data_IF_555433644968
#
_entry.id   IF_555433644968
#
_cell.length_a   1.000
_cell.length_b   1.000
_cell.length_c   1.000
_cell.angle_alpha   90.00
_cell.angle_beta   90.00
_cell.angle_gamma   90.00
#
_symmetry.space_group_name_H-M   'P 1'
#
loop_
_entity.id
_entity.type
_entity.pdbx_description
1 polymer ?
#
# COMPACT_ATOMS: atom_id res chain seq x y z
N UNK A 1 -23.76 -0.20 19.95
CA UNK A 1 -22.74 -1.45 20.00
C UNK A 1 -21.46 -0.66 20.10
N UNK A 2 -20.41 -0.76 20.73
CA UNK A 2 -18.96 0.06 20.96
C UNK A 2 -17.95 -0.54 19.88
N UNK A 3 -17.07 0.12 19.64
CA UNK A 3 -16.03 -0.26 18.63
C UNK A 3 -15.44 -1.46 19.00
N UNK A 4 -15.31 -1.68 20.47
CA UNK A 4 -14.93 -2.61 21.39
C UNK A 4 -15.40 -3.89 21.76
N UNK A 5 -16.51 -4.25 21.48
CA UNK A 5 -17.38 -5.06 21.22
C UNK A 5 -17.33 -6.14 20.03
N UNK A 6 -17.10 -4.89 18.90
CA UNK A 6 -16.54 -5.49 17.74
C UNK A 6 -15.25 -6.33 17.33
N UNK A 7 -14.25 -5.54 17.97
CA UNK A 7 -12.69 -5.69 17.93
C UNK A 7 -12.93 -7.16 18.34
N UNK A 8 -13.76 -7.23 19.68
CA UNK A 8 -13.40 -8.46 20.53
C UNK A 8 -14.33 -9.63 19.39
N UNK A 9 -15.12 -9.10 18.77
CA UNK A 9 -16.08 -10.45 17.41
C UNK A 9 -14.84 -10.63 16.80
N UNK A 10 -14.32 -9.53 16.17
CA UNK A 10 -12.94 -9.80 15.08
C UNK A 10 -11.70 -10.64 15.51
N UNK A 11 -11.87 -10.72 16.85
CA UNK A 11 -10.92 -11.86 17.81
C UNK A 11 -11.64 -13.02 17.47
N UNK A 12 -13.16 -13.13 18.05
CA UNK A 12 -13.47 -14.45 17.66
C UNK A 12 -13.37 -15.10 16.73
N UNK A 13 -14.18 -14.30 15.79
CA UNK A 13 -14.11 -15.08 14.33
C UNK A 13 -12.98 -15.82 13.84
N UNK A 14 -11.46 -15.13 14.15
CA UNK A 14 -10.59 -15.93 13.92
C UNK A 14 -10.18 -17.19 14.73
N UNK A 15 -10.96 -17.12 15.51
CA UNK A 15 -10.71 -18.62 16.53
C UNK A 15 -11.42 -19.70 15.85
N UNK A 16 -12.78 -19.41 14.78
CA UNK A 16 -13.37 -20.31 14.43
C UNK A 16 -13.00 -20.60 12.71
N UNK A 17 -12.74 -22.11 13.27
CA UNK A 17 -12.47 -23.01 11.78
C UNK A 17 -12.55 -22.44 10.31
N UNK A 18 -12.10 -21.94 9.19
CA UNK A 18 -12.66 -21.04 7.91
C UNK A 18 -13.33 -22.61 7.24
N UNK A 19 -13.35 -24.12 7.84
CA UNK A 19 -14.51 -24.46 6.65
C UNK A 19 -16.14 -24.28 7.57
N UNK A 20 -16.07 -23.70 8.69
CA UNK A 20 -17.36 -24.01 9.60
C UNK A 20 -17.61 -22.69 9.45
N UNK A 21 -16.69 -21.16 9.22
CA UNK A 21 -17.01 -19.84 8.76
C UNK A 21 -17.65 -20.13 6.99
N UNK A 22 -17.27 -20.95 6.25
CA UNK A 22 -17.55 -20.87 4.67
C UNK A 22 -18.85 -21.70 4.82
N UNK A 23 -19.35 -22.56 5.93
CA UNK A 23 -20.45 -23.19 5.67
C UNK A 23 -21.82 -22.16 6.54
N UNK A 24 -21.29 -21.48 7.46
CA UNK A 24 -22.60 -21.18 8.04
C UNK A 24 -22.44 -19.44 7.91
N UNK A 25 -21.65 -18.49 7.16
CA UNK A 25 -21.41 -17.30 7.06
C UNK A 25 -22.87 -16.99 5.98
N UNK A 26 -23.30 -16.14 6.00
CA UNK A 26 -24.67 -15.27 5.04
C UNK A 26 -24.00 -13.63 5.02
N UNK A 27 -23.82 -13.66 3.88
CA UNK A 27 -22.77 -12.31 3.44
C UNK A 27 -24.03 -11.48 2.93
N UNK A 28 -25.38 -11.91 3.24
CA UNK A 28 -26.36 -10.43 3.06
C UNK A 28 -26.24 -9.17 3.42
N UNK A 29 -25.38 -9.05 5.00
CA UNK A 29 -25.83 -8.02 5.81
C UNK A 29 -24.33 -7.26 5.59
N UNK A 30 -24.20 -6.83 4.60
CA UNK A 30 -23.14 -5.53 3.89
C UNK A 30 -22.82 -4.54 5.35
N UNK A 31 -23.59 -4.49 6.15
CA UNK A 31 -22.73 -3.24 7.12
C UNK A 31 -21.94 -4.49 8.24
N UNK A 32 -22.40 -5.17 8.21
CA UNK A 32 -20.93 -6.89 9.16
C UNK A 32 -20.23 -6.85 8.46
N UNK A 33 -20.05 -6.90 6.94
CA UNK A 33 -18.97 -6.98 6.17
C UNK A 33 -17.89 -5.97 5.93
N UNK A 34 -18.69 -4.99 5.81
CA UNK A 34 -18.24 -3.42 5.49
C UNK A 34 -17.46 -3.16 7.39
N UNK A 35 -17.86 -3.72 8.39
CA UNK A 35 -16.92 -3.61 9.59
C UNK A 35 -16.16 -4.40 9.86
N UNK A 36 -16.01 -5.82 9.17
CA UNK A 36 -15.25 -6.84 9.25
C UNK A 36 -13.89 -6.03 8.24
N UNK A 37 -14.22 -5.56 7.32
CA UNK A 37 -13.30 -5.23 6.40
C UNK A 37 -12.41 -4.13 6.91
N UNK A 38 -12.80 -3.43 8.13
CA UNK A 38 -12.26 -2.55 8.69
C UNK A 38 -11.16 -2.55 9.85
N UNK A 39 -11.49 -3.82 10.60
CA UNK A 39 -10.61 -4.66 11.21
C UNK A 39 -9.55 -5.24 10.92
N UNK A 40 -8.55 -5.88 11.79
CA UNK A 40 -7.33 -6.10 11.04
C UNK A 40 -7.69 -8.24 11.27
N UNK A 41 -7.70 -8.47 10.03
CA UNK A 41 -8.66 -9.91 10.22
C UNK A 41 -7.25 -10.75 9.44
N UNK A 42 -7.00 -12.10 9.74
CA UNK A 42 -5.91 -12.70 8.98
C UNK A 42 -6.52 -13.38 7.59
N UNK A 43 -5.44 -13.16 7.05
CA UNK A 43 -5.27 -13.80 5.83
C UNK A 43 -6.40 -14.75 5.13
N UNK A 44 -6.65 -15.87 6.05
CA UNK A 44 -7.55 -17.24 6.01
C UNK A 44 -9.08 -16.95 6.10
N UNK A 45 -9.30 -15.98 7.10
CA UNK A 45 -10.44 -14.93 6.95
C UNK A 45 -10.93 -14.10 6.04
N UNK A 46 -9.86 -13.25 5.57
CA UNK A 46 -10.21 -12.71 4.36
C UNK A 46 -10.39 -13.27 3.30
N UNK A 47 -9.98 -14.37 3.05
CA UNK A 47 -10.20 -15.23 1.82
C UNK A 47 -11.87 -16.15 1.90
N UNK A 48 -12.22 -16.20 3.39
CA UNK A 48 -13.14 -16.62 3.57
C UNK A 48 -14.51 -15.37 3.09
N UNK A 49 -14.28 -14.33 3.83
CA UNK A 49 -15.25 -13.27 3.28
C UNK A 49 -14.79 -12.99 1.74
N UNK A 50 -14.08 -13.27 1.06
CA UNK A 50 -13.55 -13.00 0.05
C UNK A 50 -14.80 -13.80 -0.97
N UNK A 51 -14.49 -14.61 -1.14
CA UNK A 51 -15.23 -15.75 -1.30
C UNK A 51 -16.96 -15.34 -1.00
N UNK A 52 -17.38 -15.78 -0.06
CA UNK A 52 -18.45 -14.87 -0.10
C UNK A 52 -19.07 -13.79 -0.51
N UNK A 53 -18.19 -12.60 -0.56
CA UNK A 53 -18.45 -11.93 -1.56
C UNK A 53 -18.60 -12.03 -2.63
N UNK A 54 -17.99 -12.32 -3.19
CA UNK A 54 -17.66 -13.34 -4.60
C UNK A 54 -19.23 -14.13 -4.84
N UNK A 55 -20.10 -15.22 -3.94
CA UNK A 55 -20.81 -15.82 -4.14
C UNK A 55 -22.74 -15.00 -4.07
N UNK A 56 -22.36 -13.84 -3.21
CA UNK A 56 -23.42 -12.56 -3.14
C UNK A 56 -23.36 -11.89 -4.41
N UNK A 57 -22.20 -11.08 -4.40
CA UNK A 57 -22.58 -10.10 -5.19
C UNK A 57 -21.39 -10.38 -6.47
N UNK A 58 -20.94 -11.21 -7.09
CA UNK A 58 -20.43 -12.00 -8.45
C UNK A 58 -19.17 -10.66 -8.41
N UNK A 59 -19.51 -10.35 -9.48
CA UNK A 59 -18.38 -9.17 -10.98
C UNK A 59 -18.61 -8.21 -10.00
N UNK A 60 -19.84 -7.53 -9.74
CA UNK A 60 -20.22 -6.03 -8.82
C UNK A 60 -19.23 -5.40 -7.93
N UNK A 61 -18.60 -6.43 -7.00
CA UNK A 61 -17.60 -6.18 -6.36
C UNK A 61 -16.31 -5.60 -7.10
N UNK A 62 -15.67 -6.24 -8.14
CA UNK A 62 -14.89 -5.38 -8.53
C UNK A 62 -15.32 -4.46 -9.66
N UNK A 63 -16.36 -3.98 -10.33
CA UNK A 63 -16.98 -3.68 -11.55
C UNK A 63 -17.40 -2.16 -10.31
N UNK A 64 -17.97 -1.66 -9.32
CA UNK A 64 -18.01 -1.00 -8.34
C UNK A 64 -17.36 -0.18 -7.58
N UNK A 65 -16.51 0.83 -7.77
CA UNK A 65 -15.91 1.48 -6.57
C UNK A 65 -16.49 1.89 -5.45
N UNK A 66 -18.04 1.35 -4.86
CA UNK A 66 -18.20 1.43 -3.57
C UNK A 66 -18.10 0.13 -2.96
N UNK A 67 -18.01 -0.88 -3.82
CA UNK A 67 -17.92 -1.82 -3.13
C UNK A 67 -16.90 -2.34 -2.41
N UNK A 68 -15.98 -1.62 -3.45
CA UNK A 68 -14.16 -2.22 -2.74
C UNK A 68 -13.87 -1.23 -1.96
N UNK A 69 -14.32 0.32 -1.33
CA UNK A 69 -14.44 1.19 -0.56
C UNK A 69 -15.33 0.58 0.63
N UNK A 70 -16.30 0.06 0.51
CA UNK A 70 -17.09 -0.59 1.46
C UNK A 70 -16.08 -2.18 2.48
N UNK A 71 -15.72 -2.71 1.59
CA UNK A 71 -14.97 -3.79 2.20
C UNK A 71 -12.95 -3.67 2.59
N UNK A 72 -12.89 -2.52 2.19
CA UNK A 72 -11.30 -1.95 2.50
C UNK A 72 -10.33 -3.59 2.56
N UNK A 73 -10.04 -4.10 3.37
CA UNK A 73 -9.10 -5.43 3.97
C UNK A 73 -9.70 -6.59 3.29
N UNK A 74 -10.66 -6.49 2.98
CA UNK A 74 -11.36 -7.98 2.27
C UNK A 74 -11.25 -8.27 1.14
N UNK A 75 -10.66 -6.79 0.41
CA UNK A 75 -9.82 -6.59 -0.96
C UNK A 75 -8.62 -7.88 -1.30
N UNK A 76 -8.19 -7.85 -0.24
CA UNK A 76 -6.83 -8.82 -0.03
C UNK A 76 -6.79 -10.09 0.49
N UNK A 77 -8.67 -10.68 0.31
CA UNK A 77 -8.96 -11.77 -0.13
C UNK A 77 -8.92 -12.76 -0.72
N UNK A 78 -8.69 -11.51 -2.28
CA UNK A 78 -9.20 -12.16 -3.73
C UNK A 78 -8.44 -12.73 -4.25
N UNK A 79 -8.27 -13.45 -5.06
CA UNK A 79 -7.25 -13.85 -5.86
C UNK A 79 -6.84 -12.93 -6.92
N UNK A 80 -5.77 -12.90 -7.47
CA UNK A 80 -5.28 -11.89 -8.47
C UNK A 80 -6.23 -11.83 -9.68
N UNK A 81 -6.80 -12.88 -10.18
CA UNK A 81 -7.73 -13.15 -11.24
C UNK A 81 -8.67 -11.92 -11.04
N UNK A 82 -9.29 -12.08 -9.96
CA UNK A 82 -10.09 -10.62 -9.35
C UNK A 82 -10.02 -9.59 -9.23
N UNK A 83 -8.68 -9.36 -9.20
CA UNK A 83 -8.13 -7.96 -8.74
C UNK A 83 -8.11 -7.74 -10.21
N UNK A 84 -7.55 -8.06 -10.92
CA UNK A 84 -7.00 -7.68 -12.53
C UNK A 84 -8.41 -6.84 -13.16
N UNK A 85 -9.79 -7.26 -12.58
CA UNK A 85 -11.21 -7.10 -12.98
C UNK A 85 -11.57 -5.71 -12.66
N UNK A 86 -10.70 -5.15 -12.07
CA UNK A 86 -10.78 -3.93 -11.43
C UNK A 86 -10.59 -2.88 -12.52
N UNK A 87 -11.86 -2.79 -13.20
CA UNK A 87 -11.68 -0.80 -14.27
C UNK A 87 -10.76 0.06 -13.69
N UNK A 88 -9.89 0.59 -14.80
CA UNK A 88 -8.78 2.13 -14.06
C UNK A 88 -10.54 3.02 -13.59
N UNK A 89 -11.23 3.27 -14.34
CA UNK A 89 -12.65 4.44 -14.46
C UNK A 89 -12.84 3.89 -12.27
N UNK A 90 -12.72 3.10 -12.00
CA UNK A 90 -13.16 2.61 -10.31
C UNK A 90 -12.05 2.79 -9.85
N UNK A 91 -10.95 2.50 -10.23
CA UNK A 91 -9.80 2.21 -9.17
C UNK A 91 -9.23 3.88 -9.08
N UNK A 92 -9.17 4.79 -9.79
CA UNK A 92 -9.43 5.91 -9.43
C UNK A 92 -10.00 6.58 -8.15
N UNK A 93 -11.32 5.95 -8.24
CA UNK A 93 -12.49 6.46 -6.95
C UNK A 93 -11.72 5.73 -5.73
N UNK A 94 -11.42 4.72 -5.38
CA UNK A 94 -10.80 3.51 -4.27
C UNK A 94 -10.00 4.70 -3.31
N UNK A 95 -11.07 4.80 -2.15
CA UNK A 95 -10.36 5.43 -1.58
C UNK A 95 -8.96 5.34 -0.61
N UNK A 96 -8.50 6.16 0.10
CA UNK A 96 -7.28 5.96 0.82
C UNK A 96 -7.38 4.85 1.65
N UNK A 97 -7.94 4.43 2.16
CA UNK A 97 -8.38 3.60 3.50
C UNK A 97 -8.26 2.06 3.18
N UNK A 98 -8.73 1.89 1.70
CA UNK A 98 -8.54 0.21 0.80
C UNK A 98 -6.80 0.26 0.58
N UNK A 99 -6.41 1.45 0.09
CA UNK A 99 -4.93 1.52 -0.07
C UNK A 99 -4.10 1.00 1.19
N UNK A 100 -4.07 1.81 1.99
CA UNK A 100 -3.81 1.23 3.96
C UNK A 100 -3.61 0.25 3.90
N UNK A 101 -4.82 -0.43 3.37
CA UNK A 101 -5.23 -2.32 4.13
C UNK A 101 -3.92 -2.88 3.23
N UNK A 102 -3.28 -2.56 2.01
CA UNK A 102 -2.90 -3.41 1.51
C UNK A 102 -1.51 -4.06 2.10
N UNK A 103 -1.19 -3.87 3.49
CA UNK A 103 -0.04 -4.74 4.06
C UNK A 103 -0.88 -5.52 4.56
N UNK A 104 -2.03 -6.29 4.59
CA UNK A 104 -2.49 -7.60 4.87
C UNK A 104 -2.67 -8.30 3.08
N UNK A 105 -2.05 -7.72 2.21
CA UNK A 105 -2.30 -8.17 1.01
C UNK A 105 -0.71 -9.01 0.59
N UNK A 106 -0.76 -10.08 -0.09
CA UNK A 106 0.40 -10.91 -0.75
C UNK A 106 1.43 -10.14 -1.69
N UNK A 107 1.99 -10.27 -2.02
CA UNK A 107 3.25 -9.82 -2.67
C UNK A 107 2.68 -9.37 -4.35
N UNK A 108 2.11 -10.83 -5.25
CA UNK A 108 1.50 -10.60 -6.25
C UNK A 108 0.37 -10.10 -6.30
N UNK A 109 -0.84 -9.96 -5.38
CA UNK A 109 -1.93 -9.13 -5.27
C UNK A 109 -1.68 -7.34 -5.57
N UNK A 110 -0.42 -7.12 -4.73
CA UNK A 110 0.33 -5.37 -4.50
C UNK A 110 0.66 -5.36 -5.90
N UNK A 111 1.58 -6.43 -6.31
CA UNK A 111 1.62 -6.28 -7.89
C UNK A 111 0.81 -5.91 -8.84
N UNK A 112 0.28 -6.44 -9.24
CA UNK A 112 -1.28 -6.07 -9.81
C UNK A 112 -2.01 -4.64 -9.83
N UNK A 113 -2.22 -4.36 -8.22
CA UNK A 113 -2.99 -3.08 -7.53
C UNK A 113 -2.00 -2.16 -8.33
N UNK A 114 -0.40 -2.48 -8.41
CA UNK A 114 0.29 -1.40 -9.16
C UNK A 114 0.58 -1.59 -10.20
N UNK A 115 0.19 -2.81 -10.96
CA UNK A 115 0.57 -2.76 -12.55
C UNK A 115 -0.92 -1.62 -13.16
N UNK A 116 -1.92 -1.69 -12.28
CA UNK A 116 -3.58 -0.62 -12.55
C UNK A 116 -3.09 0.74 -12.41
N UNK A 117 -2.19 0.84 -11.41
CA UNK A 117 -2.40 1.98 -10.69
C UNK A 117 -0.77 2.85 -11.87
N UNK A 118 0.12 2.29 -12.28
CA UNK A 118 0.71 2.76 -13.36
C UNK A 118 0.84 2.94 -14.65
N UNK A 119 -0.57 2.27 -14.66
CA UNK A 119 -1.44 2.85 -16.37
C UNK A 119 -1.52 4.07 -16.42
N UNK A 120 -1.28 4.94 -18.16
CA UNK A 120 -1.32 6.29 -18.18
C UNK A 120 -2.47 6.69 -18.07
N UNK A 121 -3.87 5.99 -17.85
CA UNK A 121 -5.26 6.35 -18.01
C UNK A 121 -5.81 6.28 -16.55
N UNK A 122 -4.48 5.66 -15.13
CA UNK A 122 -5.31 5.81 -13.99
C UNK A 122 -4.24 7.27 -13.36
N UNK A 123 -2.70 6.58 -12.98
CA UNK A 123 -1.87 7.54 -12.42
C UNK A 123 -1.04 7.48 -13.00
N UNK A 124 -0.92 6.79 -13.87
CA UNK A 124 0.85 6.80 -15.15
C UNK A 124 1.63 6.56 -14.29
N UNK A 125 2.74 6.86 -15.09
CA UNK A 125 4.32 6.45 -14.38
C UNK A 125 4.48 7.46 -12.66
N UNK A 126 5.58 6.43 -12.34
CA UNK A 126 5.62 6.85 -10.66
C UNK A 126 6.34 8.44 -10.75
N UNK A 127 6.98 8.69 -11.38
CA UNK A 127 7.59 10.02 -11.54
C UNK A 127 6.89 11.31 -11.52
N UNK A 128 5.48 11.08 -12.00
CA UNK A 128 4.37 12.02 -12.80
C UNK A 128 3.76 12.25 -10.92
N UNK A 129 3.68 11.31 -10.03
CA UNK A 129 2.95 11.64 -8.99
C UNK A 129 3.27 12.38 -8.38
N UNK A 130 1.97 13.14 -7.93
CA UNK A 130 1.48 14.12 -7.07
C UNK A 130 1.85 14.09 -5.40
N UNK A 131 1.91 15.04 -5.04
CA UNK A 131 1.33 14.97 -3.20
C UNK A 131 0.29 13.85 -2.96
N UNK A 132 -0.78 14.61 -3.60
CA UNK A 132 -1.95 13.92 -3.24
C UNK A 132 -2.27 12.42 -3.78
N UNK A 133 -1.90 12.05 -4.51
CA UNK A 133 -1.50 10.61 -5.40
C UNK A 133 -0.75 9.66 -4.06
N UNK A 134 0.42 10.27 -3.98
CA UNK A 134 1.75 9.37 -2.70
C UNK A 134 0.80 8.94 -1.80
N UNK A 135 -0.21 10.35 -1.52
CA UNK A 135 -1.21 10.13 0.04
C UNK A 135 -1.96 9.33 -0.39
N UNK A 136 -2.87 9.00 -1.24
CA UNK A 136 -3.95 8.03 -1.63
C UNK A 136 -3.58 6.69 -1.87
N UNK A 137 -1.96 6.32 -2.61
CA UNK A 137 -2.15 5.35 -2.92
C UNK A 137 -0.53 4.66 -2.56
N UNK A 138 -0.11 5.97 -1.53
CA UNK A 138 1.38 5.10 -0.98
C UNK A 138 2.04 4.27 -1.00
N UNK A 139 1.26 3.35 -0.29
CA UNK A 139 0.90 1.77 -0.29
C UNK A 139 1.96 1.03 -0.89
N UNK A 140 1.40 1.33 -2.50
CA UNK A 140 2.17 0.80 -3.11
C UNK A 140 3.57 1.30 -3.61
N UNK A 141 4.34 2.38 -2.93
CA UNK A 141 5.51 2.26 -2.85
C UNK A 141 6.62 1.09 -2.75
N UNK A 142 5.77 0.29 -1.49
CA UNK A 142 6.48 -1.03 -1.60
C UNK A 142 6.60 -1.78 -2.57
N UNK A 143 6.38 -1.48 -3.58
CA UNK A 143 6.65 -2.40 -4.67
C UNK A 143 7.13 -1.64 -5.75
N UNK A 144 7.18 -0.12 -5.90
CA UNK A 144 7.84 0.70 -6.54
C UNK A 144 9.13 0.41 -6.43
N UNK A 145 9.73 -0.02 -7.93
CA UNK A 145 11.15 -0.07 -8.32
C UNK A 145 11.54 1.24 -7.45
N UNK A 146 13.06 1.28 -6.74
CA UNK A 146 13.87 2.16 -6.46
C UNK A 146 14.00 3.15 -7.06
N UNK A 147 14.73 2.77 -8.84
CA UNK A 147 14.80 3.68 -9.85
C UNK A 147 13.72 4.55 -9.86
N UNK A 148 12.56 4.32 -9.64
CA UNK A 148 11.12 5.15 -9.85
C UNK A 148 11.33 6.14 -8.70
N UNK A 149 11.19 5.20 -7.42
CA UNK A 149 11.10 5.89 -6.39
C UNK A 149 12.45 7.50 -6.46
N UNK A 150 13.52 7.32 -7.03
CA UNK A 150 14.33 7.97 -7.32
C UNK A 150 14.55 9.70 -7.78
N UNK A 151 13.52 8.75 -9.30
CA UNK A 151 13.35 10.06 -10.47
C UNK A 151 12.15 10.78 -9.42
N UNK A 152 10.98 10.37 -8.62
CA UNK A 152 9.72 11.14 -8.03
C UNK A 152 10.09 12.32 -7.65
N UNK A 153 8.89 13.05 -8.20
CA UNK A 153 9.16 14.58 -7.25
C UNK A 153 9.47 14.64 -5.80
N UNK A 154 10.79 15.55 -5.60
CA UNK A 154 10.76 15.03 -3.79
C UNK A 154 9.40 15.77 -3.10
N UNK A 155 8.74 16.78 -3.50
CA UNK A 155 7.83 17.36 -3.22
C UNK A 155 6.23 16.28 -2.78
N UNK A 156 6.43 14.94 -3.85
CA UNK A 156 5.12 14.34 -3.95
C UNK A 156 5.51 13.06 -2.69
N UNK A 157 6.15 13.48 -2.51
CA UNK A 157 6.58 12.63 -0.49
C UNK A 157 6.48 13.01 0.54
N UNK A 158 6.26 14.43 0.53
CA UNK A 158 4.88 14.97 1.74
C UNK A 158 3.65 14.18 1.62
N UNK A 159 3.23 13.56 0.74
CA UNK A 159 1.78 12.76 0.67
C UNK A 159 2.54 11.65 1.75
N UNK A 160 3.66 11.07 1.91
CA UNK A 160 3.68 9.85 2.28
C UNK A 160 2.99 9.97 4.41
N UNK A 161 2.13 8.48 4.18
CA UNK A 161 1.54 8.18 5.56
C UNK A 161 2.41 7.45 6.34
N UNK A 162 2.19 7.47 8.00
CA UNK A 162 2.86 6.62 8.93
C UNK A 162 2.75 5.52 8.22
N UNK A 163 1.77 5.11 8.06
CA UNK A 163 1.20 3.63 8.37
C UNK A 163 2.17 3.08 6.44
N UNK A 164 2.33 4.09 5.75
CA UNK A 164 3.15 3.10 4.03
C UNK A 164 4.57 2.99 4.97
N UNK A 165 5.05 3.25 5.69
CA UNK A 165 6.63 3.07 5.70
C UNK A 165 6.67 2.02 6.46
N UNK A 166 5.98 1.47 7.25
CA UNK A 166 5.74 -0.24 7.31
C UNK A 166 5.77 -1.01 6.30
N UNK A 167 5.03 -0.74 4.89
CA UNK A 167 5.06 -1.23 4.33
C UNK A 167 6.40 -1.38 3.18
N UNK A 168 7.19 -0.27 3.32
CA UNK A 168 8.62 -0.39 2.91
C UNK A 168 10.08 -1.36 3.76
N UNK A 169 10.74 -1.55 2.63
CA UNK A 169 11.36 -2.49 3.24
C UNK A 169 13.02 -1.55 3.44
N UNK A 170 13.99 -1.75 4.21
CA UNK A 170 14.95 -1.38 5.23
C UNK A 170 15.67 -0.42 3.93
N UNK A 171 15.86 -0.68 2.53
CA UNK A 171 16.64 -0.73 1.43
C UNK A 171 16.20 0.58 0.78
N UNK A 172 14.58 0.64 0.65
CA UNK A 172 13.65 2.39 0.41
C UNK A 172 13.63 2.98 1.40
N UNK A 173 13.30 2.62 2.58
CA UNK A 173 13.40 3.43 3.78
C UNK A 173 15.06 4.55 3.55
N UNK A 174 16.02 3.51 3.91
CA UNK A 174 17.29 4.06 3.71
C UNK A 174 17.60 5.20 2.29
N UNK A 175 17.22 4.66 0.97
CA UNK A 175 17.51 5.39 -0.14
C UNK A 175 16.53 7.18 0.17
N UNK A 176 15.07 6.69 0.11
CA UNK A 176 14.45 7.67 0.21
C UNK A 176 15.08 8.94 1.31
N UNK A 177 15.59 8.40 2.65
CA UNK A 177 16.20 9.05 3.84
C UNK A 177 17.19 9.68 2.82
N UNK A 178 18.09 9.10 2.23
CA UNK A 178 19.01 10.05 1.51
C UNK A 178 18.74 10.90 0.97
N UNK A 179 17.96 10.48 -0.39
CA UNK A 179 17.38 11.35 -1.42
C UNK A 179 16.85 12.69 -0.92
N UNK A 180 15.87 12.55 0.31
CA UNK A 180 14.63 13.66 0.65
C UNK A 180 15.90 14.40 1.31
N UNK A 181 16.81 13.93 1.84
CA UNK A 181 17.64 14.54 2.60
C UNK A 181 18.48 15.96 1.69
N UNK A 182 18.89 15.35 0.72
CA UNK A 182 19.34 16.34 -0.52
C UNK A 182 18.45 17.47 -0.65
N UNK A 183 17.18 17.33 -0.89
CA UNK A 183 16.38 18.12 -1.12
C UNK A 183 15.95 19.06 0.64
N UNK A 184 16.68 18.94 1.40
CA UNK A 184 16.25 19.52 2.39
C UNK A 184 14.41 19.39 3.47
N UNK A 185 14.00 18.01 2.49
CA UNK A 185 12.36 17.74 2.62
C UNK A 185 12.26 16.30 3.60
N UNK A 186 13.74 15.93 3.78
CA UNK A 186 13.46 14.85 5.10
C UNK A 186 13.82 15.14 5.94
N UNK A 187 14.18 16.83 7.01
CA UNK A 187 13.91 17.74 8.04
C UNK A 187 12.35 18.01 8.18
N UNK A 188 11.96 18.74 6.62
CA UNK A 188 10.50 19.11 6.97
C UNK A 188 9.51 18.61 6.60
N UNK A 189 9.36 17.25 6.74
CA UNK A 189 8.12 16.27 6.46
C UNK A 189 7.98 15.95 7.96
N UNK A 190 7.04 16.16 8.73
CA UNK A 190 6.83 15.78 9.98
C UNK A 190 6.77 14.63 10.80
N UNK A 191 6.53 13.75 9.04
CA UNK A 191 6.31 12.26 9.49
C UNK A 191 7.90 11.23 9.47
N UNK A 192 9.13 12.23 9.00
CA UNK A 192 10.62 11.71 9.50
C UNK A 192 10.81 12.15 10.57
N UNK A 193 10.12 13.09 11.29
CA UNK A 193 10.25 13.35 12.56
C UNK A 193 9.88 12.49 13.53
N UNK A 194 8.44 11.64 13.01
CA UNK A 194 8.15 10.92 14.29
C UNK A 194 8.79 9.55 13.60
N UNK A 195 9.66 9.00 12.46
CA UNK A 195 10.30 7.91 12.17
C UNK A 195 11.79 7.74 12.53
N UNK A 196 11.74 8.52 13.65
CA UNK A 196 13.50 8.84 14.30
C UNK A 196 13.88 7.67 13.46
N UNK A 197 15.45 8.72 13.25
CA UNK A 197 17.01 8.30 13.29
C UNK A 197 16.87 6.52 14.16
N UNK A 198 16.91 5.19 13.67
CA UNK A 198 17.46 4.15 14.33
C UNK A 198 18.43 4.77 14.63
N UNK A 199 18.75 4.40 16.33
CA UNK A 199 19.53 5.11 17.13
C UNK A 199 20.76 3.44 17.12
N UNK A 200 20.49 2.40 16.18
CA UNK A 200 21.46 1.61 15.52
C UNK A 200 22.75 1.79 14.49
N UNK A 201 22.26 2.89 13.54
CA UNK A 201 23.01 3.52 12.21
C UNK A 201 24.71 3.77 13.02
N UNK A 202 25.19 3.09 14.22
CA UNK A 202 26.65 3.26 14.55
C UNK A 202 27.73 2.75 13.35
N UNK A 203 27.46 1.49 13.11
CA UNK A 203 28.33 0.94 12.18
C UNK A 203 28.41 0.29 10.39
N UNK A 204 27.80 1.37 9.81
CA UNK A 204 27.92 1.39 7.99
C UNK A 204 28.44 2.14 7.96
N UNK A 205 29.51 3.29 8.15
CA UNK A 205 29.95 4.10 7.76
C UNK A 205 31.14 4.12 7.30
N UNK A 206 31.61 2.59 7.26
CA UNK A 206 33.31 2.49 6.30
C UNK A 206 32.60 1.82 4.68
N UNK A 207 32.02 0.93 4.82
CA UNK A 207 32.03 0.09 3.61
C UNK A 207 31.17 1.41 1.72
N UNK A 208 30.23 2.19 2.21
CA UNK A 208 29.85 2.57 1.47
C UNK A 208 30.13 4.29 0.52
N UNK A 209 31.00 4.21 0.87
CA UNK A 209 32.25 5.31 0.07
C UNK A 209 32.55 5.36 -1.25
N UNK A 210 32.46 4.16 -1.37
CA UNK A 210 32.84 3.79 -2.93
C UNK A 210 31.51 3.54 -3.59
N UNK A 211 30.56 3.56 -3.13
CA UNK A 211 29.32 3.75 -4.16
C UNK A 211 28.66 4.91 -3.98
N UNK A 212 29.34 6.05 -3.42
CA UNK A 212 28.87 7.40 -2.79
C UNK A 212 29.95 8.28 -4.17
N UNK A 213 31.14 7.27 -4.74
CA UNK A 213 31.88 7.93 -5.83
C UNK A 213 30.99 7.59 -7.39
N UNK A 214 30.69 6.42 -7.26
CA UNK A 214 30.39 6.08 -8.54
C UNK A 214 28.76 6.47 -8.98
N UNK A 215 27.91 6.78 -8.17
CA UNK A 215 26.81 7.33 -8.56
C UNK A 215 27.02 9.34 -8.49
N UNK A 216 28.17 10.20 -8.56
CA UNK A 216 28.36 10.93 -8.76
C UNK A 216 29.06 11.18 -10.20
N UNK A 217 29.79 10.60 -10.05
CA UNK A 217 30.52 10.08 -11.79
C UNK A 217 29.48 9.90 -12.53
N UNK A 218 28.80 9.92 -12.08
CA UNK A 218 27.56 8.49 -13.72
C UNK A 218 26.81 10.20 -13.71
N UNK A 219 26.68 10.54 -12.73
CA UNK A 219 25.74 11.80 -12.82
C UNK A 219 26.13 12.92 -13.23
N UNK A 220 27.88 13.43 -13.27
CA UNK A 220 28.84 14.37 -13.63
C UNK A 220 29.17 14.45 -15.45
N UNK A 221 28.64 13.32 -15.91
CA UNK A 221 29.29 13.19 -17.02
C UNK A 221 27.87 13.22 -17.66
N UNK A 222 26.41 13.04 -17.36
CA UNK A 222 25.25 13.08 -18.36
C UNK A 222 25.09 14.75 -18.33
N UNK A 223 25.40 15.55 -17.34
CA UNK A 223 25.32 17.35 -17.21
C UNK A 223 26.49 18.01 -18.08
N UNK A 224 27.74 17.42 -18.47
CA UNK A 224 28.95 18.23 -18.77
C UNK A 224 28.48 17.47 -20.26
N UNK A 225 28.16 18.38 -20.94
CA UNK A 225 28.15 18.53 -22.54
C UNK A 225 28.62 19.85 -22.78
N UNK A 226 29.76 20.28 -22.88
CA UNK A 226 30.60 21.67 -23.39
C UNK A 226 30.14 21.40 -24.56
#
# INVERSE_FOLDING_TARGET
MEMEEFEKLGVFLQAIPAYDLQSELHCKHINILSFLGKINLDRKLLGVLAQCLKKEFGKQVFMNYEYINKFVSILCGFGVEDLEQINEDNFILINQEVFISLDQCNSHQRQVLYEIAVRPTVYGIPQGWSKSVVRTIGTLLAITPIKDLIEMDPLAFQGLQPKVLRALDDEKIHTLKVYLRYFDLSTKNEFWKIVGVPSGFRRVKREYSFLYSLILTSYAVKYVKI
#
